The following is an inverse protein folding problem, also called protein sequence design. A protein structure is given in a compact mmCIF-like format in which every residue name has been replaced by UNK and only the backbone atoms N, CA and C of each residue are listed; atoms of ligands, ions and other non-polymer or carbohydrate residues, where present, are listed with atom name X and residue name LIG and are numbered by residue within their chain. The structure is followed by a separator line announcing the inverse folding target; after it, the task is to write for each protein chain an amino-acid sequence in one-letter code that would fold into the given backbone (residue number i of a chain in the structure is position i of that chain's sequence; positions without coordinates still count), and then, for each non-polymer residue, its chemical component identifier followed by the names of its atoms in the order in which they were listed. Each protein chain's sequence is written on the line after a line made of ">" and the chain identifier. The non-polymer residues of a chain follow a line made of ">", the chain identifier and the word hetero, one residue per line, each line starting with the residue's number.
data_IF_276706417734
#
_entry.id   IF_276706417734
#
_cell.length_a   1.000
_cell.length_b   1.000
_cell.length_c   1.000
_cell.angle_alpha   90.00
_cell.angle_beta   90.00
_cell.angle_gamma   90.00
#
_symmetry.space_group_name_H-M   'P 1'
#
loop_
_entity.id
_entity.type
_entity.pdbx_description
1 polymer ?
#
# COMPACT_ATOMS: atom_id res chain seq x y z
N UNK A 1 -17.51 -3.29 14.62
CA UNK A 1 -16.96 -2.22 13.54
C UNK A 1 -16.87 -2.17 12.52
N UNK A 2 -17.56 -1.28 11.70
CA UNK A 2 -18.01 -1.73 10.27
C UNK A 2 -16.50 -2.16 9.16
N UNK A 3 -15.31 -1.44 9.69
CA UNK A 3 -14.01 -1.91 9.59
C UNK A 3 -13.99 -3.58 9.14
N UNK A 4 -14.35 -4.37 10.54
CA UNK A 4 -14.35 -5.60 10.69
C UNK A 4 -15.29 -6.52 10.01
N UNK A 5 -16.94 -5.82 10.49
CA UNK A 5 -17.88 -6.18 9.22
C UNK A 5 -17.71 -6.78 8.08
N UNK A 6 -16.48 -5.94 7.28
CA UNK A 6 -16.44 -5.89 5.81
C UNK A 6 -15.75 -7.35 4.99
N UNK A 7 -16.65 -7.68 4.60
CA UNK A 7 -16.49 -8.55 3.24
C UNK A 7 -15.63 -8.51 1.94
N UNK A 8 -15.45 -7.33 1.70
CA UNK A 8 -15.02 -7.30 0.09
C UNK A 8 -14.17 -5.74 0.34
N UNK A 9 -13.59 -5.31 -0.95
CA UNK A 9 -12.95 -3.71 -0.86
C UNK A 9 -14.45 -2.88 -1.23
N UNK A 10 -15.18 -3.13 -1.21
CA UNK A 10 -16.00 -1.73 -1.28
C UNK A 10 -16.73 -1.34 -0.04
N UNK A 11 -17.14 -2.73 0.46
CA UNK A 11 -17.72 -1.90 2.34
C UNK A 11 -16.11 -1.31 2.86
N UNK A 12 -15.21 -2.19 2.70
CA UNK A 12 -13.76 -1.37 3.19
C UNK A 12 -13.09 -0.09 2.82
N UNK A 13 -13.94 0.15 1.52
CA UNK A 13 -13.61 1.50 0.71
C UNK A 13 -15.01 2.45 1.42
N UNK A 14 -16.07 2.40 1.50
CA UNK A 14 -17.30 2.95 1.97
C UNK A 14 -16.96 3.13 3.71
N UNK A 15 -16.46 2.49 4.43
CA UNK A 15 -16.20 2.70 6.19
C UNK A 15 -15.23 3.89 5.77
N UNK A 16 -13.86 3.61 4.94
CA UNK A 16 -12.76 4.58 5.05
C UNK A 16 -13.30 6.08 4.34
N UNK A 17 -14.18 6.27 3.46
CA UNK A 17 -15.10 7.35 3.05
C UNK A 17 -15.86 8.30 3.86
N UNK A 18 -16.66 6.96 4.51
CA UNK A 18 -17.74 7.28 5.83
C UNK A 18 -16.95 8.15 6.96
N UNK A 19 -15.94 7.44 7.34
CA UNK A 19 -14.76 7.94 8.63
C UNK A 19 -14.10 9.39 8.31
N UNK A 20 -13.81 9.59 6.47
CA UNK A 20 -13.16 10.73 6.17
C UNK A 20 -14.17 11.96 6.28
N UNK A 21 -15.27 11.59 6.01
CA UNK A 21 -16.24 12.86 5.61
C UNK A 21 -16.80 12.71 7.16
N UNK A 22 -16.51 12.10 8.05
CA UNK A 22 -16.96 12.99 9.38
C UNK A 22 -16.09 13.20 10.28
N UNK A 23 -15.27 13.56 9.54
CA UNK A 23 -13.68 14.00 10.26
C UNK A 23 -13.63 15.20 8.86
N UNK A 24 -14.36 15.76 8.11
CA UNK A 24 -14.25 17.17 7.11
C UNK A 24 -13.33 16.86 6.12
N UNK A 25 -12.78 15.06 5.66
CA UNK A 25 -11.93 15.20 4.35
C UNK A 25 -12.92 14.13 3.76
N UNK A 26 -12.63 14.68 2.50
CA UNK A 26 -12.96 14.10 1.04
C UNK A 26 -12.79 12.75 0.67
N UNK A 27 -11.42 12.19 0.92
CA UNK A 27 -10.82 11.35 0.47
C UNK A 27 -9.47 10.62 1.18
N UNK A 28 -9.22 9.24 1.12
CA UNK A 28 -8.39 8.52 1.48
C UNK A 28 -7.52 7.72 0.60
N UNK A 29 -6.34 7.55 1.03
CA UNK A 29 -5.34 6.95 0.08
C UNK A 29 -4.81 5.74 1.57
N UNK A 30 -4.66 3.98 1.43
CA UNK A 30 -3.65 3.58 1.58
C UNK A 30 -2.83 3.05 0.85
N UNK A 31 -1.35 3.67 1.17
CA UNK A 31 -0.78 3.07 0.36
C UNK A 31 0.60 1.94 1.55
N UNK A 32 1.05 0.75 0.62
CA UNK A 32 1.96 -0.28 1.14
C UNK A 32 3.31 -0.29 0.19
N UNK A 33 4.58 -0.05 0.92
CA UNK A 33 5.62 0.04 0.15
C UNK A 33 6.31 -1.25 1.15
N UNK A 34 6.80 -2.43 -0.28
CA UNK A 34 7.68 -3.54 0.63
C UNK A 34 8.57 -3.65 -0.65
N UNK A 35 10.13 -3.15 -0.47
CA UNK A 35 11.14 -3.13 -1.06
C UNK A 35 10.54 -2.31 -2.38
N UNK A 36 10.70 -2.94 -3.31
CA UNK A 36 10.34 -2.11 -4.26
C UNK A 36 8.74 -2.26 -5.04
N UNK A 37 8.08 -2.77 -4.63
CA UNK A 37 6.39 -3.19 -5.13
C UNK A 37 5.75 -2.31 -3.77
N UNK A 38 4.86 -1.25 -4.69
CA UNK A 38 4.06 -0.77 -3.89
C UNK A 38 2.68 -0.67 -4.58
N UNK A 39 1.94 -0.72 -3.06
CA UNK A 39 0.55 -0.76 -3.46
C UNK A 39 -0.51 0.11 -2.93
N UNK A 40 -1.46 0.00 -3.57
CA UNK A 40 -2.25 1.17 -2.89
C UNK A 40 -4.19 0.74 -2.90
N UNK A 41 -4.45 1.50 -2.35
CA UNK A 41 -6.13 1.55 -1.88
C UNK A 41 -6.87 2.68 -1.84
N UNK A 42 -7.15 3.52 -2.48
CA UNK A 42 -7.42 4.73 -2.23
C UNK A 42 -8.79 5.36 -2.93
N UNK A 43 -9.19 6.54 -2.84
CA UNK A 43 -10.52 6.56 -3.17
C UNK A 43 -10.66 8.19 -4.03
N UNK A 44 -9.10 8.41 -4.75
CA UNK A 44 -8.70 9.17 -5.36
C UNK A 44 -9.25 9.15 -6.42
N UNK A 45 -9.60 10.36 -7.36
CA UNK A 45 -10.07 10.44 -8.98
C UNK A 45 -9.18 9.81 -9.79
N UNK A 46 -10.01 8.96 -10.35
CA UNK A 46 -8.90 7.68 -11.82
C UNK A 46 -7.79 8.38 -12.15
N UNK A 47 -8.27 10.02 -12.87
CA UNK A 47 -7.33 10.46 -13.47
C UNK A 47 -6.28 10.93 -12.55
N UNK A 48 -6.27 11.43 -11.43
CA UNK A 48 -5.28 11.44 -10.55
C UNK A 48 -4.09 10.59 -10.11
N UNK A 49 -4.93 9.08 -10.27
CA UNK A 49 -4.45 7.82 -9.52
C UNK A 49 -3.53 7.55 -10.88
N UNK A 50 -4.31 8.00 -12.77
CA UNK A 50 -3.16 7.36 -13.80
C UNK A 50 -1.96 8.55 -14.32
N UNK A 51 -2.33 10.02 -14.02
CA UNK A 51 -0.89 10.83 -13.55
C UNK A 51 -0.47 10.84 -12.66
N UNK A 52 -0.66 10.29 -11.75
CA UNK A 52 0.49 9.95 -10.27
C UNK A 52 1.42 8.65 -11.04
N UNK A 53 0.65 7.75 -11.34
CA UNK A 53 1.68 6.98 -11.30
C UNK A 53 2.98 6.84 -13.00
N UNK A 54 2.09 7.43 -13.91
CA UNK A 54 2.82 7.74 -15.02
C UNK A 54 3.81 8.94 -14.71
N UNK A 55 3.70 9.51 -14.34
CA UNK A 55 4.85 10.62 -13.78
C UNK A 55 5.31 10.36 -12.29
N UNK A 56 5.56 8.77 -11.91
CA UNK A 56 6.49 8.28 -10.95
C UNK A 56 6.25 9.13 -9.43
N UNK A 57 4.94 9.43 -9.75
CA UNK A 57 5.23 10.73 -8.28
C UNK A 57 5.38 10.50 -6.59
N UNK A 58 5.35 9.33 -7.15
CA UNK A 58 5.63 8.59 -5.44
C UNK A 58 7.54 8.42 -5.16
N UNK A 59 8.41 9.25 -6.29
CA UNK A 59 9.62 9.39 -5.86
C UNK A 59 10.10 10.88 -5.42
N UNK A 60 8.77 12.00 -5.81
CA UNK A 60 9.02 13.47 -5.21
C UNK A 60 7.90 13.92 -4.69
N UNK A 61 6.87 12.97 -4.04
CA UNK A 61 5.87 13.32 -3.21
C UNK A 61 6.28 13.97 -1.95
N UNK A 62 6.02 14.82 -1.11
CA UNK A 62 6.77 14.86 0.35
C UNK A 62 5.80 14.50 1.12
N UNK A 63 4.77 14.17 0.95
CA UNK A 63 3.74 13.15 1.75
C UNK A 63 4.62 11.76 2.36
N UNK A 64 5.32 10.96 1.07
CA UNK A 64 5.54 10.08 1.33
C UNK A 64 7.23 10.27 1.95
N UNK A 65 7.52 11.34 1.50
CA UNK A 65 8.90 11.55 2.14
C UNK A 65 9.18 11.97 3.69
N UNK A 66 7.96 12.84 4.00
CA UNK A 66 7.57 12.93 5.36
C UNK A 66 7.17 11.86 6.32
N UNK A 67 6.67 11.15 5.76
CA UNK A 67 6.42 9.58 6.50
C UNK A 67 6.92 8.66 6.81
N UNK A 68 8.06 8.69 5.91
CA UNK A 68 9.47 7.89 5.96
C UNK A 68 10.34 8.33 7.37
N UNK A 69 9.81 9.93 7.43
CA UNK A 69 10.60 10.45 9.08
C UNK A 69 10.10 10.65 10.23
N UNK A 70 9.02 10.80 9.95
CA UNK A 70 8.33 10.86 11.02
C UNK A 70 7.38 9.05 11.67
N UNK A 71 7.27 8.81 12.83
CA UNK A 71 6.59 8.13 13.73
C UNK A 71 4.96 8.32 14.05
N UNK A 72 4.43 8.65 13.67
CA UNK A 72 3.21 9.68 13.92
C UNK A 72 2.63 10.67 13.31
N UNK A 73 1.21 10.64 13.50
CA UNK A 73 0.42 11.37 12.56
C UNK A 73 0.78 13.00 12.39
N UNK A 74 0.50 12.84 11.22
CA UNK A 74 0.93 14.59 10.79
C UNK A 74 0.17 15.14 10.01
N UNK A 75 -0.12 16.33 10.08
CA UNK A 75 -0.94 17.18 9.01
C UNK A 75 0.20 17.89 7.82
N UNK A 76 0.10 17.90 6.53
CA UNK A 76 0.09 18.63 5.35
C UNK A 76 -0.69 19.29 5.01
N UNK A 77 0.24 20.40 3.88
CA UNK A 77 -1.00 20.95 2.79
C UNK A 77 0.04 21.27 1.41
N UNK A 78 -0.65 21.40 0.45
CA UNK A 78 0.31 21.47 -0.79
C UNK A 78 0.31 23.01 -0.77
N UNK A 79 0.05 23.58 0.02
CA UNK A 79 0.15 25.47 0.04
C UNK A 79 1.57 25.71 0.27
N UNK A 80 2.29 24.56 1.05
CA UNK A 80 3.71 24.91 1.68
C UNK A 80 4.56 24.32 0.90
N UNK A 81 4.32 23.68 -0.39
CA UNK A 81 5.17 23.14 -1.62
C UNK A 81 5.61 24.73 -2.80
N UNK A 82 6.76 24.10 -3.35
CA UNK A 82 6.87 25.51 -4.17
C UNK A 82 5.70 25.74 -5.15
N UNK A 83 5.32 27.33 -5.32
CA UNK A 83 4.35 27.26 -6.33
C UNK A 83 4.63 28.18 -7.13
N UNK A 84 6.08 28.82 -7.93
CA UNK A 84 6.77 29.26 -8.55
C UNK A 84 8.16 28.81 -9.48
N UNK A 85 8.24 28.56 -10.70
CA UNK A 85 9.49 28.28 -11.14
C UNK A 85 8.69 27.27 -12.02
N UNK A 86 9.64 26.09 -12.24
CA UNK A 86 9.20 25.14 -13.45
C UNK A 86 9.81 23.83 -12.65
N UNK A 87 10.09 23.54 -11.36
CA UNK A 87 10.29 22.13 -10.37
C UNK A 87 9.31 21.46 -10.58
N UNK A 88 9.16 20.12 -11.18
CA UNK A 88 8.71 18.81 -10.89
C UNK A 88 7.88 19.13 -9.80
N UNK A 89 8.17 19.33 -8.24
CA UNK A 89 7.33 19.53 -7.34
C UNK A 89 5.99 20.53 -7.74
N UNK A 90 6.70 21.61 -8.32
CA UNK A 90 5.52 22.63 -8.55
C UNK A 90 4.35 21.88 -9.56
N UNK A 91 4.87 21.16 -10.25
CA UNK A 91 3.55 20.44 -11.54
C UNK A 91 3.12 19.35 -10.12
N UNK A 92 3.82 18.96 -9.28
CA UNK A 92 2.80 17.91 -8.60
C UNK A 92 2.08 18.37 -7.51
N UNK A 93 2.39 19.87 -6.99
CA UNK A 93 1.15 20.87 -6.18
C UNK A 93 0.11 20.68 -7.15
N UNK A 94 0.19 21.78 -8.00
CA UNK A 94 -1.07 22.11 -9.25
C UNK A 94 -1.90 21.10 -9.76
N UNK A 95 -1.33 19.97 -9.80
CA UNK A 95 -2.22 18.94 -10.30
C UNK A 95 -2.60 18.29 -9.28
N UNK A 96 -2.05 18.41 -7.96
CA UNK A 96 -2.66 17.65 -6.38
C UNK A 96 -4.32 18.28 -6.43
N UNK A 97 -4.10 19.82 -6.20
CA UNK A 97 -4.89 20.71 -5.97
C UNK A 97 -6.08 20.55 -6.66
N UNK A 98 -5.52 20.89 -8.04
CA UNK A 98 -7.11 20.87 -9.05
C UNK A 98 -7.53 19.08 -8.97
N UNK A 99 -7.07 18.15 -8.36
CA UNK A 99 -7.49 16.95 -8.38
C UNK A 99 -8.08 16.96 -6.45
N UNK A 100 -8.46 17.76 -6.02
CA UNK A 100 -9.33 17.98 -4.87
C UNK A 100 -8.13 17.68 -3.57
N UNK A 101 -6.85 17.04 -3.88
CA UNK A 101 -6.04 16.93 -3.19
C UNK A 101 -4.70 18.11 -2.64
N UNK A 102 -5.73 18.97 -1.33
CA UNK A 102 -5.00 20.18 -1.14
C UNK A 102 -4.01 19.87 0.17
N UNK A 103 -5.14 19.17 0.91
CA UNK A 103 -4.31 19.05 2.26
C UNK A 103 -4.63 18.06 3.08
N UNK A 104 -4.52 17.53 4.09
CA UNK A 104 -4.64 15.77 4.68
C UNK A 104 -3.69 15.53 5.93
N UNK A 105 -4.35 14.83 6.64
CA UNK A 105 -3.18 13.99 7.38
C UNK A 105 -3.45 12.60 7.05
N UNK A 106 -1.61 12.29 7.69
CA UNK A 106 -1.39 11.02 7.53
C UNK A 106 -0.60 10.25 8.22
N UNK A 107 -0.71 9.17 9.05
CA UNK A 107 -0.78 8.11 9.67
C UNK A 107 0.64 7.46 9.11
N UNK A 108 1.55 7.18 9.47
CA UNK A 108 2.89 6.24 8.86
C UNK A 108 2.72 5.41 9.95
N UNK A 109 3.22 4.26 9.78
CA UNK A 109 3.65 3.06 10.38
C UNK A 109 4.17 2.16 9.62
N UNK A 110 5.64 1.93 10.61
CA UNK A 110 6.96 0.97 10.05
C UNK A 110 6.17 -0.49 10.26
N UNK A 111 6.02 -1.28 9.40
CA UNK A 111 6.09 -2.96 9.70
C UNK A 111 7.91 -3.54 9.46
N UNK A 112 7.38 -5.01 9.50
CA UNK A 112 8.36 -5.76 9.42
C UNK A 112 9.07 -5.43 8.01
N UNK A 113 10.40 -6.24 8.39
CA UNK A 113 11.56 -6.33 7.28
C UNK A 113 11.90 -4.32 6.33
N UNK A 114 11.51 -3.75 6.77
CA UNK A 114 11.47 -2.65 6.25
C UNK A 114 10.46 -2.21 5.13
N UNK A 115 9.46 -3.04 6.05
CA UNK A 115 8.40 -2.68 4.62
C UNK A 115 7.75 -1.30 5.71
N UNK A 116 6.65 -0.20 4.60
CA UNK A 116 6.15 1.04 4.98
C UNK A 116 4.69 1.04 5.10
N UNK A 117 3.70 1.38 5.80
CA UNK A 117 2.10 1.47 5.46
C UNK A 117 1.95 2.83 6.05
N UNK A 118 0.68 3.50 5.11
CA UNK A 118 0.37 5.00 5.31
C UNK A 118 -1.17 4.62 5.34
N UNK A 119 -1.92 5.30 6.04
CA UNK A 119 -3.27 5.99 5.92
C UNK A 119 -3.16 7.23 5.66
N UNK A 120 -3.69 7.95 4.38
CA UNK A 120 -3.56 9.32 4.38
C UNK A 120 -5.47 9.29 4.40
N UNK A 121 -5.56 10.82 4.67
CA UNK A 121 -7.03 11.28 4.70
C UNK A 121 -7.03 12.39 3.69
N UNK A 122 -7.26 12.94 2.99
CA UNK A 122 -7.04 14.11 1.99
C UNK A 122 -8.15 15.36 1.77
N UNK A 123 -8.29 16.19 1.69
CA UNK A 123 -9.57 17.02 1.06
C UNK A 123 -8.71 18.38 0.54
N UNK A 124 -9.82 19.14 -0.84
CA UNK A 124 -9.91 20.10 -1.00
C UNK A 124 -9.88 21.56 -0.57
N UNK A 125 -10.45 21.49 0.53
CA UNK A 125 -9.71 22.36 1.84
C UNK A 125 -8.33 23.27 1.99
N UNK A 126 -8.34 24.27 2.72
CA UNK A 126 -6.75 24.83 2.57
C UNK A 126 -6.70 24.58 4.07
N UNK A 127 -7.18 24.05 5.18
CA UNK A 127 -6.87 23.46 5.86
C UNK A 127 -8.11 22.65 6.99
N UNK A 128 -7.87 21.17 6.79
CA UNK A 128 -8.16 20.16 7.82
C UNK A 128 -7.62 19.76 8.70
N UNK A 129 -7.24 19.93 9.75
CA UNK A 129 -6.04 19.24 10.24
C UNK A 129 -6.90 18.80 11.97
N UNK A 130 -7.31 17.20 12.00
CA UNK A 130 -7.83 16.70 12.98
C UNK A 130 -6.25 16.05 13.80
N UNK A 131 -4.81 16.21 13.09
CA UNK A 131 -4.10 15.39 13.71
C UNK A 131 -3.87 15.35 15.15
N UNK A 132 -3.85 16.93 15.97
CA UNK A 132 -3.70 16.70 17.73
C UNK A 132 -5.08 16.30 18.10
N UNK A 133 -6.06 15.38 17.36
CA UNK A 133 -7.44 14.67 18.08
C UNK A 133 -6.94 13.14 18.33
N UNK A 134 -6.66 12.84 16.62
CA UNK A 134 -6.28 11.23 16.86
C UNK A 134 -5.28 10.83 17.86
N UNK A 135 -5.66 9.90 18.93
CA UNK A 135 -4.64 8.89 19.88
C UNK A 135 -4.01 8.24 18.45
N UNK A 136 -2.62 8.34 19.21
CA UNK A 136 -1.84 7.79 18.33
C UNK A 136 -1.59 6.41 18.23
N UNK A 137 -2.04 5.75 19.64
CA UNK A 137 -2.03 4.56 19.65
C UNK A 137 -3.60 3.70 18.63
N UNK A 138 -4.96 4.34 18.45
CA UNK A 138 -6.17 4.31 17.78
C UNK A 138 -5.65 4.84 16.55
N UNK A 139 -4.81 5.54 16.00
CA UNK A 139 -4.34 5.68 14.35
C UNK A 139 -4.31 4.64 14.44
N UNK A 140 -2.63 3.91 15.01
CA UNK A 140 -2.19 3.13 14.49
C UNK A 140 -2.84 1.53 14.35
N UNK A 141 -3.70 1.36 15.38
CA UNK A 141 -4.54 0.24 15.15
C UNK A 141 -5.80 0.40 13.50
N UNK A 142 -5.85 1.09 13.19
CA UNK A 142 -6.93 1.67 12.36
C UNK A 142 -6.15 1.48 11.22
N UNK A 143 -4.61 1.72 11.23
CA UNK A 143 -3.98 1.31 9.88
C UNK A 143 -3.12 -0.33 9.93
N UNK A 144 -3.22 -0.93 11.31
CA UNK A 144 -3.52 -2.23 11.44
C UNK A 144 -4.13 -2.51 10.92
N UNK A 145 -5.43 -2.51 11.25
CA UNK A 145 -6.75 -3.03 11.03
C UNK A 145 -6.98 -2.99 9.49
N UNK A 146 -7.07 -1.60 8.44
CA UNK A 146 -6.90 -1.65 7.09
C UNK A 146 -6.12 -2.78 6.57
N UNK A 147 -4.86 -2.93 6.80
CA UNK A 147 -3.72 -3.33 5.99
C UNK A 147 -4.26 -4.90 6.45
N UNK A 148 -4.78 -5.39 7.34
CA UNK A 148 -5.23 -7.11 7.66
C UNK A 148 -6.07 -7.15 6.56
N UNK A 149 -7.20 -6.50 6.96
CA UNK A 149 -8.33 -6.56 5.93
C UNK A 149 -8.00 -6.43 4.74
N UNK A 150 -7.35 -6.06 3.84
CA UNK A 150 -6.62 -6.01 2.47
C UNK A 150 -5.90 -7.24 2.61
N UNK A 151 -5.03 -8.05 3.16
CA UNK A 151 -4.14 -9.03 3.09
C UNK A 151 -5.75 -10.07 3.11
N UNK A 152 -6.14 -10.15 3.86
CA UNK A 152 -7.46 -10.74 3.79
C UNK A 152 -7.91 -11.35 2.66
N UNK A 153 -8.38 -10.09 2.19
CA UNK A 153 -9.17 -9.90 0.81
C UNK A 153 -8.40 -10.41 -0.67
N UNK A 154 -7.43 -9.91 0.02
CA UNK A 154 -6.11 -10.56 -1.50
C UNK A 154 -5.87 -11.98 -1.40
N UNK A 155 -5.67 -12.66 -0.27
CA UNK A 155 -5.84 -13.85 0.21
C UNK A 155 -7.08 -14.80 -0.31
N UNK A 156 -8.45 -13.76 0.02
CA UNK A 156 -9.61 -14.49 -1.18
C UNK A 156 -9.65 -14.89 -2.13
N UNK A 157 -8.63 -13.79 -2.74
CA UNK A 157 -8.88 -12.80 -4.25
C UNK A 157 -7.60 -14.22 -5.04
N UNK A 158 -6.72 -14.32 -4.55
CA UNK A 158 -5.79 -14.97 -4.94
C UNK A 158 -5.48 -16.73 -5.19
N UNK A 159 -6.77 -17.18 -4.78
CA UNK A 159 -7.15 -18.27 -5.74
C UNK A 159 -7.03 -18.21 -7.53
N UNK A 160 -6.02 -17.53 -7.84
CA UNK A 160 -5.87 -17.26 -9.06
C UNK A 160 -4.66 -18.60 -9.98
N UNK A 161 -5.57 -19.39 -10.33
CA UNK A 161 -4.63 -20.79 -10.94
C UNK A 161 -3.49 -20.13 -11.45
N UNK A 162 -3.29 -19.45 -12.42
CA UNK A 162 -1.83 -18.20 -13.20
C UNK A 162 -0.83 -18.29 -12.03
N UNK A 163 -1.14 -17.88 -10.48
CA UNK A 163 0.35 -18.00 -9.68
C UNK A 163 0.28 -19.22 -8.67
N UNK A 164 -0.88 -20.28 -9.09
CA UNK A 164 -0.22 -21.57 -8.26
C UNK A 164 1.06 -21.88 -8.55
N UNK A 165 1.80 -22.10 -7.93
CA UNK A 165 2.72 -23.63 -8.38
C UNK A 165 2.32 -24.86 -8.97
N UNK A 166 3.24 -25.35 -9.84
CA UNK A 166 2.61 -26.72 -10.10
C UNK A 166 2.80 -27.89 -9.12
N UNK A 167 1.96 -28.81 -8.87
CA UNK A 167 2.36 -29.81 -8.10
C UNK A 167 3.65 -30.12 -8.07
N UNK A 168 4.54 -30.36 -9.33
CA UNK A 168 6.35 -29.98 -9.13
C UNK A 168 7.12 -29.06 -8.75
N UNK A 169 6.43 -27.93 -8.98
CA UNK A 169 6.97 -26.61 -8.57
C UNK A 169 6.85 -26.64 -6.59
N UNK A 170 5.50 -26.86 -6.14
CA UNK A 170 5.70 -26.93 -5.38
C UNK A 170 6.25 -27.88 -4.76
N UNK A 171 6.38 -29.28 -4.98
CA UNK A 171 6.95 -30.54 -4.25
C UNK A 171 8.51 -30.00 -3.92
N UNK A 172 9.26 -29.47 -5.58
CA UNK A 172 10.67 -29.01 -5.13
C UNK A 172 10.84 -28.31 -3.82
N UNK A 173 9.84 -26.89 -4.04
CA UNK A 173 10.35 -25.37 -3.42
C UNK A 173 10.37 -26.48 -1.41
N UNK A 174 9.18 -27.33 -1.41
CA UNK A 174 9.03 -28.09 -0.13
C UNK A 174 10.47 -29.04 0.52
N UNK A 175 10.92 -29.51 -0.80
CA UNK A 175 12.16 -29.89 -0.58
C UNK A 175 13.43 -29.31 -0.34
N UNK A 176 13.63 -28.10 -0.90
CA UNK A 176 14.36 -26.82 -1.09
C UNK A 176 14.38 -26.24 0.73
N UNK A 177 13.10 -25.90 1.08
CA UNK A 177 12.96 -25.51 2.46
C UNK A 177 13.03 -26.19 3.64
N UNK A 178 12.78 -27.57 3.26
CA UNK A 178 13.72 -28.46 4.41
C UNK A 178 14.98 -29.06 4.04
N UNK A 179 15.75 -27.76 3.77
CA UNK A 179 17.50 -27.77 3.10
C UNK A 179 17.71 -28.82 2.14
N UNK A 180 16.72 -29.81 1.62
CA UNK A 180 17.28 -30.51 0.36
C UNK A 180 17.98 -29.90 -1.24
N UNK A 181 19.34 -29.94 -1.24
CA UNK A 181 19.65 -29.99 -2.57
C UNK A 181 18.76 -30.32 -3.60
N UNK A 182 19.15 -29.89 -5.35
CA UNK A 182 18.80 -30.59 -6.37
C UNK A 182 18.89 -31.68 -6.64
N UNK A 183 20.39 -32.22 -6.30
CA UNK A 183 20.42 -34.17 -6.24
C UNK A 183 19.56 -34.56 -5.32
N UNK A 184 19.64 -34.22 -4.35
CA UNK A 184 18.95 -35.32 -3.36
C UNK A 184 17.17 -35.23 -3.92
N UNK A 185 16.85 -34.11 -3.95
CA UNK A 185 15.34 -33.75 -4.29
C UNK A 185 15.13 -34.58 -5.29
N UNK A 186 16.06 -35.04 -6.55
CA UNK A 186 15.96 -35.45 -7.71
C UNK A 186 15.47 -36.81 -7.50
N UNK A 187 16.28 -37.39 -6.15
CA UNK A 187 16.37 -38.99 -5.56
C UNK A 187 15.36 -39.15 -5.04
N UNK A 188 14.19 -38.19 -4.45
CA UNK A 188 13.20 -38.19 -3.26
C UNK A 188 11.89 -38.27 -4.58
N UNK A 189 12.06 -37.11 -5.62
CA UNK A 189 11.07 -37.17 -6.41
C UNK A 189 11.09 -37.85 -8.01
N UNK A 190 12.00 -38.99 -8.27
CA UNK A 190 12.16 -38.97 -9.08
C UNK A 190 12.08 -38.65 -10.79
N UNK A 191 12.58 -37.31 -10.64
CA UNK A 191 12.92 -36.87 -11.55
C UNK A 191 14.35 -36.31 -11.67
N UNK A 192 15.18 -35.45 -12.75
CA UNK A 192 16.28 -35.47 -12.61
C UNK A 192 16.43 -33.81 -11.82
N UNK A 193 17.81 -33.92 -11.59
CA UNK A 193 18.16 -32.60 -10.69
C UNK A 193 18.32 -31.27 -11.19
N UNK A 194 18.74 -31.38 -13.02
CA UNK A 194 18.02 -30.41 -13.93
C UNK A 194 16.54 -30.18 -13.93
N UNK A 195 15.82 -30.92 -14.10
CA UNK A 195 14.64 -30.82 -14.19
C UNK A 195 13.48 -30.39 -12.33
N UNK A 196 14.79 -30.24 -11.45
CA UNK A 196 14.39 -29.81 -10.23
C UNK A 196 14.57 -28.27 -10.02
N UNK A 197 15.71 -28.09 -10.94
CA UNK A 197 16.17 -26.53 -11.23
C UNK A 197 15.50 -26.08 -11.98
N UNK A 198 14.86 -26.46 -13.02
CA UNK A 198 13.88 -25.63 -13.78
C UNK A 198 12.50 -25.63 -12.97
N UNK A 199 12.33 -26.00 -12.30
CA UNK A 199 10.63 -26.72 -11.65
C UNK A 199 11.19 -24.88 -10.24
N UNK A 200 12.57 -24.65 -9.98
CA UNK A 200 12.71 -24.24 -8.47
C UNK A 200 12.62 -22.47 -9.74
N UNK A 201 13.21 -22.66 -10.54
CA UNK A 201 13.74 -21.33 -11.26
C UNK A 201 12.00 -20.44 -11.81
N UNK A 202 11.09 -21.70 -12.14
CA UNK A 202 9.76 -21.11 -12.58
C UNK A 202 9.05 -20.95 -11.33
N UNK A 203 9.08 -20.92 -10.11
CA UNK A 203 8.60 -21.04 -9.02
C UNK A 203 8.86 -19.64 -8.41
#
# INVERSE_FOLDING_TARGET
>A
DMLEAAQDGHMIRSALKSFAHSCGYDRFAYLQKEGAQVRTFNSYPGPWEGIYLASDYFRIDPVLTEAKRRRGVFFWTADDWPARGSSPLRRFRDEAIDHGIRCGVTIPVEGSYGSAMMLTFASPERKVDISGLLDAKMAVQVVMAVHYQLKILAAKTAINPKRMLSPREMTCVIWATKGKNAPETAKLTGITARTVQHHLDNA
#
